data_IF_975729813556
#
_entry.id   IF_975729813556
#
_cell.length_a   1.000
_cell.length_b   1.000
_cell.length_c   1.000
_cell.angle_alpha   90.00
_cell.angle_beta   90.00
_cell.angle_gamma   90.00
#
_symmetry.space_group_name_H-M   'P 1'
#
loop_
_entity.id
_entity.type
_entity.pdbx_description
1 polymer ?
#
# COMPACT_ATOMS: atom_id res chain seq x y z
N UNK A 1 -30.82 -32.86 51.49
CA UNK A 1 -29.73 -33.47 50.29
C UNK A 1 -30.60 -33.14 48.87
N UNK A 2 -31.54 -32.21 48.84
CA UNK A 2 -32.32 -32.02 47.47
C UNK A 2 -32.38 -30.56 46.70
N UNK A 3 -32.06 -29.34 47.38
CA UNK A 3 -31.71 -27.99 46.89
C UNK A 3 -31.16 -27.86 45.79
N UNK A 4 -29.46 -28.58 46.21
CA UNK A 4 -28.21 -28.20 45.17
C UNK A 4 -29.17 -28.66 43.34
N UNK A 5 -29.23 -29.99 43.65
CA UNK A 5 -29.63 -30.29 41.87
C UNK A 5 -30.74 -29.45 41.49
N UNK A 6 -31.65 -28.51 42.09
CA UNK A 6 -32.71 -27.91 41.59
C UNK A 6 -32.31 -26.33 40.70
N UNK A 7 -31.03 -26.07 41.03
CA UNK A 7 -31.06 -25.08 41.02
C UNK A 7 -29.73 -24.94 39.53
N UNK A 8 -28.80 -25.92 39.82
CA UNK A 8 -28.17 -26.60 38.71
C UNK A 8 -29.35 -27.22 37.33
N UNK A 9 -30.20 -27.78 37.43
CA UNK A 9 -31.04 -27.90 36.22
C UNK A 9 -31.86 -26.98 35.96
N UNK A 10 -32.64 -25.95 36.65
CA UNK A 10 -32.95 -24.17 36.05
C UNK A 10 -31.81 -23.75 35.55
N UNK A 11 -30.52 -23.72 36.20
CA UNK A 11 -29.13 -23.50 35.24
C UNK A 11 -29.34 -23.91 33.73
N UNK A 12 -29.12 -25.59 33.64
CA UNK A 12 -28.91 -26.33 32.85
C UNK A 12 -29.96 -26.28 31.29
N UNK A 13 -31.24 -25.91 32.23
CA UNK A 13 -32.43 -25.48 31.37
C UNK A 13 -32.08 -24.16 30.48
N UNK A 14 -31.56 -22.97 31.63
CA UNK A 14 -31.43 -21.64 30.76
C UNK A 14 -30.42 -21.45 29.76
N UNK A 15 -29.18 -22.29 30.55
CA UNK A 15 -28.28 -22.71 29.57
C UNK A 15 -28.46 -23.41 28.09
N UNK A 16 -29.20 -24.37 28.32
CA UNK A 16 -30.22 -25.50 26.65
C UNK A 16 -30.88 -24.68 26.45
N UNK A 17 -31.86 -23.30 26.75
CA UNK A 17 -32.39 -22.13 26.03
C UNK A 17 -31.47 -21.10 25.29
N UNK A 18 -30.60 -20.53 25.94
CA UNK A 18 -29.50 -19.47 25.96
C UNK A 18 -28.98 -19.51 24.47
N UNK A 19 -28.25 -21.13 24.57
CA UNK A 19 -27.59 -21.79 23.84
C UNK A 19 -27.92 -22.12 22.11
N UNK A 20 -29.36 -22.45 22.16
CA UNK A 20 -30.27 -22.45 21.14
C UNK A 20 -30.09 -20.99 20.55
N UNK A 21 -30.40 -20.16 21.48
CA UNK A 21 -30.96 -18.49 20.64
C UNK A 21 -29.47 -17.94 20.32
N UNK A 22 -28.79 -18.29 21.17
CA UNK A 22 -26.94 -18.22 20.59
C UNK A 22 -26.88 -18.33 19.53
N UNK A 23 -27.23 -19.56 19.04
CA UNK A 23 -26.36 -19.87 17.55
C UNK A 23 -27.72 -19.37 16.53
N UNK A 24 -28.79 -18.98 16.81
CA UNK A 24 -29.59 -18.03 15.60
C UNK A 24 -29.20 -16.90 15.83
N UNK A 25 -28.47 -16.12 16.57
CA UNK A 25 -27.84 -14.95 16.87
C UNK A 25 -26.58 -14.39 16.32
N UNK A 26 -26.04 -15.88 16.00
CA UNK A 26 -24.74 -16.17 15.81
C UNK A 26 -24.37 -16.01 14.34
N UNK A 27 -25.36 -16.28 13.79
CA UNK A 27 -25.37 -16.04 12.23
C UNK A 27 -25.56 -14.60 11.85
N UNK A 28 -26.55 -14.15 12.65
CA UNK A 28 -26.63 -12.68 12.65
C UNK A 28 -25.82 -11.70 12.76
N UNK A 29 -24.92 -12.01 13.45
CA UNK A 29 -24.16 -11.07 14.02
C UNK A 29 -22.96 -11.25 13.17
N UNK A 30 -22.66 -12.41 12.40
CA UNK A 30 -21.52 -12.94 11.45
C UNK A 30 -21.68 -12.35 10.16
N UNK A 31 -22.82 -12.00 9.41
CA UNK A 31 -23.64 -11.31 8.79
C UNK A 31 -23.10 -10.13 8.75
N UNK A 32 -23.45 -9.38 10.08
CA UNK A 32 -23.29 -8.22 10.74
C UNK A 32 -21.81 -7.68 10.73
N UNK A 33 -21.09 -8.51 11.31
CA UNK A 33 -19.53 -8.22 11.39
C UNK A 33 -18.98 -8.29 9.81
N UNK A 34 -19.61 -8.91 8.99
CA UNK A 34 -18.99 -8.88 7.51
C UNK A 34 -19.32 -7.42 6.93
N UNK A 35 -20.29 -7.55 7.31
CA UNK A 35 -20.93 -6.07 6.45
C UNK A 35 -20.19 -4.60 7.33
N UNK A 36 -19.96 -4.85 8.41
CA UNK A 36 -19.42 -4.00 9.31
C UNK A 36 -17.46 -3.87 9.08
N UNK A 37 -16.92 -4.92 8.90
CA UNK A 37 -15.24 -5.02 7.87
C UNK A 37 -15.67 -4.32 6.89
N UNK A 38 -16.69 -4.78 5.83
CA UNK A 38 -16.63 -3.89 4.21
C UNK A 38 -16.99 -2.39 4.55
N UNK A 39 -17.86 -2.12 5.37
CA UNK A 39 -17.49 -1.09 5.29
C UNK A 39 -16.42 -0.05 6.21
N UNK A 40 -15.62 -0.60 6.88
CA UNK A 40 -14.46 -0.30 7.51
C UNK A 40 -13.38 -0.36 6.41
N UNK A 41 -13.45 -1.87 5.71
CA UNK A 41 -12.06 -1.22 4.46
C UNK A 41 -12.51 -0.36 3.43
N UNK A 42 -13.63 0.08 3.50
CA UNK A 42 -14.17 1.17 2.38
C UNK A 42 -13.96 2.46 3.23
N UNK A 43 -13.99 2.56 4.37
CA UNK A 43 -13.91 3.82 5.22
C UNK A 43 -12.50 3.99 5.86
N UNK A 44 -11.96 2.90 6.07
CA UNK A 44 -10.67 3.27 6.51
C UNK A 44 -9.42 4.05 5.59
N UNK A 45 -10.12 4.20 4.09
CA UNK A 45 -8.87 4.97 3.62
C UNK A 45 -8.26 3.88 2.66
N UNK A 46 -8.44 2.77 2.74
CA UNK A 46 -7.99 1.70 2.10
C UNK A 46 -7.99 1.38 0.71
N UNK A 47 -6.80 2.47 -0.40
CA UNK A 47 -6.75 1.96 -1.35
C UNK A 47 -7.14 0.59 -1.83
N UNK A 48 -8.01 0.22 -2.43
CA UNK A 48 -7.43 -1.37 -2.89
C UNK A 48 -6.07 -1.82 -4.49
N UNK A 49 -5.75 -2.36 -3.48
CA UNK A 49 -4.21 -2.55 -4.36
C UNK A 49 -4.03 -2.48 -6.10
N UNK A 50 -5.46 -3.37 -6.56
CA UNK A 50 -5.88 -2.67 -8.02
C UNK A 50 -5.85 -1.89 -8.22
N UNK A 51 -6.19 -0.47 -7.79
CA UNK A 51 -6.22 0.64 -7.86
C UNK A 51 -5.06 1.08 -7.50
N UNK A 52 -4.25 0.67 -6.45
CA UNK A 52 -2.76 1.55 -6.38
C UNK A 52 -1.74 1.05 -7.21
N UNK A 53 -2.20 0.04 -7.81
CA UNK A 53 -0.90 -0.71 -9.28
C UNK A 53 -1.49 0.42 -10.77
N UNK A 54 -3.10 0.14 -10.66
CA UNK A 54 -3.47 1.06 -11.97
C UNK A 54 -2.91 2.45 -11.86
N UNK A 55 -3.02 3.17 -10.85
CA UNK A 55 -2.67 4.72 -10.32
C UNK A 55 -0.53 4.52 -10.32
N UNK A 56 -0.43 4.00 -10.44
CA UNK A 56 0.96 3.35 -10.24
C UNK A 56 1.42 3.37 -12.08
N UNK A 57 1.03 2.70 -12.87
CA UNK A 57 0.95 2.60 -13.89
C UNK A 57 1.14 3.44 -14.79
N UNK A 58 -0.39 4.67 -14.06
CA UNK A 58 -0.73 5.72 -14.92
C UNK A 58 -0.28 6.32 -14.42
N UNK A 59 1.05 7.00 -12.83
CA UNK A 59 1.86 7.85 -13.05
C UNK A 59 3.23 8.03 -13.85
N UNK A 60 3.34 6.26 -14.27
CA UNK A 60 4.60 5.96 -14.43
C UNK A 60 4.47 6.43 -16.12
N UNK A 61 3.04 5.79 -16.54
CA UNK A 61 2.82 6.76 -18.45
C UNK A 61 2.65 8.26 -18.53
N UNK A 62 2.26 8.77 -17.35
CA UNK A 62 2.44 10.35 -17.42
C UNK A 62 3.64 11.41 -16.87
N UNK A 63 4.77 10.55 -16.49
CA UNK A 63 5.94 11.05 -16.34
C UNK A 63 6.48 10.97 -17.99
N UNK A 64 5.81 9.85 -18.22
CA UNK A 64 6.88 9.51 -19.64
C UNK A 64 6.18 10.26 -20.83
N UNK A 65 5.31 10.49 -20.72
CA UNK A 65 4.31 11.61 -21.70
C UNK A 65 4.87 12.94 -21.47
N UNK A 66 5.03 13.33 -19.96
CA UNK A 66 5.27 14.94 -19.59
C UNK A 66 6.71 15.16 -20.51
N UNK A 67 8.01 14.32 -20.53
CA UNK A 67 8.99 14.78 -21.09
C UNK A 67 8.82 14.17 -22.59
N UNK A 68 8.15 13.67 -23.52
CA UNK A 68 7.73 13.75 -24.63
C UNK A 68 7.13 15.57 -25.14
N UNK A 69 5.96 15.66 -24.37
CA UNK A 69 5.37 16.91 -24.56
C UNK A 69 6.09 17.88 -23.83
N UNK A 70 6.93 17.70 -23.03
CA UNK A 70 7.75 18.77 -22.62
C UNK A 70 9.14 19.10 -24.07
N UNK A 71 9.81 17.84 -24.61
CA UNK A 71 10.47 18.12 -25.81
C UNK A 71 9.78 18.77 -26.80
N UNK A 72 8.89 18.76 -27.31
CA UNK A 72 7.77 19.22 -28.10
C UNK A 72 7.32 20.80 -28.06
N UNK A 73 7.42 20.90 -26.59
CA UNK A 73 6.68 22.49 -26.24
C UNK A 73 8.36 23.03 -26.43
N UNK A 74 9.29 22.32 -25.89
CA UNK A 74 10.73 23.51 -26.44
C UNK A 74 11.05 23.38 -27.76
N UNK A 75 10.86 22.71 -29.10
CA UNK A 75 11.06 22.46 -29.93
C UNK A 75 9.88 23.62 -31.22
N UNK A 76 8.67 23.55 -30.36
CA UNK A 76 7.83 24.71 -31.03
C UNK A 76 8.34 25.98 -30.38
N UNK A 77 8.75 26.37 -29.13
CA UNK A 77 8.88 27.63 -28.61
C UNK A 77 10.18 28.02 -29.17
N UNK A 78 11.33 27.24 -29.52
CA UNK A 78 12.05 27.93 -30.40
C UNK A 78 11.94 28.09 -31.50
N UNK A 79 11.11 27.41 -32.35
CA UNK A 79 10.44 27.92 -33.58
C UNK A 79 10.24 29.13 -33.74
N UNK A 80 9.03 29.62 -33.03
CA UNK A 80 8.13 30.31 -32.72
C UNK A 80 8.63 31.40 -32.10
N UNK A 81 10.03 31.48 -31.22
CA UNK A 81 10.97 32.59 -30.80
C UNK A 81 10.44 33.13 -29.84
N UNK A 82 9.71 32.36 -28.90
CA UNK A 82 8.94 32.18 -27.33
C UNK A 82 9.91 32.38 -26.55
N UNK A 83 10.29 32.96 -25.60
CA UNK A 83 11.30 32.84 -24.22
C UNK A 83 10.60 31.23 -23.48
N UNK A 84 10.78 30.67 -23.35
CA UNK A 84 10.33 29.70 -22.38
C UNK A 84 10.42 29.89 -21.12
N UNK A 85 9.38 29.49 -20.11
CA UNK A 85 9.24 29.90 -18.66
C UNK A 85 10.30 28.44 -18.33
N UNK A 86 11.18 29.00 -17.23
CA UNK A 86 12.03 27.70 -16.16
C UNK A 86 11.77 27.16 -15.54
N UNK A 87 10.50 27.00 -15.03
CA UNK A 87 9.49 26.38 -13.81
C UNK A 87 9.51 24.72 -14.18
N UNK A 88 9.86 24.16 -15.41
CA UNK A 88 9.44 22.52 -15.35
C UNK A 88 10.39 21.75 -14.51
N UNK A 89 11.64 21.80 -14.20
CA UNK A 89 12.80 21.16 -14.02
C UNK A 89 12.39 20.80 -12.51
N UNK A 90 11.68 20.35 -11.95
CA UNK A 90 11.51 20.06 -10.31
C UNK A 90 10.78 19.25 -9.87
N UNK A 91 11.07 17.91 -10.11
CA UNK A 91 10.26 16.51 -8.45
C UNK A 91 11.02 15.43 -9.36
N UNK A 92 12.70 15.01 -9.57
CA UNK A 92 13.04 13.81 -9.97
C UNK A 92 14.35 13.84 -9.64
N UNK A 93 14.41 13.62 -8.26
CA UNK A 93 15.75 13.56 -7.37
C UNK A 93 14.89 12.78 -6.26
N UNK A 94 14.86 11.45 -5.96
CA UNK A 94 15.24 10.29 -4.67
C UNK A 94 16.05 9.19 -5.70
N UNK A 95 17.25 9.73 -5.81
CA UNK A 95 18.50 8.82 -6.17
C UNK A 95 18.99 7.62 -4.18
N UNK A 96 18.06 7.04 -4.27
CA UNK A 96 18.47 5.67 -3.64
C UNK A 96 19.66 5.50 -3.43
N UNK A 97 21.31 5.94 -3.47
CA UNK A 97 22.34 5.29 -3.31
C UNK A 97 22.84 4.08 -2.26
N UNK A 98 22.56 2.56 -3.31
CA UNK A 98 23.19 1.67 -2.77
C UNK A 98 24.77 1.81 -2.30
N UNK A 99 25.15 1.74 -1.42
CA UNK A 99 26.68 1.66 -1.01
C UNK A 99 27.84 0.68 -1.37
N UNK A 100 28.43 1.54 -2.12
CA UNK A 100 29.39 0.57 -2.64
C UNK A 100 30.93 0.47 -1.64
N UNK A 101 31.09 -0.85 -1.12
CA UNK A 101 32.46 -1.52 -1.06
C UNK A 101 33.52 -0.69 -0.61
N UNK A 102 33.64 -0.47 0.17
CA UNK A 102 35.43 -0.29 1.41
C UNK A 102 36.64 -0.80 0.29
N UNK A 103 37.33 0.14 -0.43
CA UNK A 103 38.66 0.47 -0.41
C UNK A 103 39.91 -0.44 0.36
N UNK A 104 40.69 -1.34 -0.70
CA UNK A 104 42.09 -0.19 -0.40
C UNK A 104 42.79 -0.66 -1.86
N UNK A 105 42.95 0.59 -2.20
CA UNK A 105 44.47 0.26 -2.55
C UNK A 105 45.29 -0.83 -2.70
N UNK A 106 46.01 -1.11 -4.41
CA UNK A 106 47.54 -1.11 -4.20
C UNK A 106 47.65 -1.44 -5.93
N UNK A 107 47.86 -0.18 -6.59
CA UNK A 107 48.65 -0.54 -7.85
C UNK A 107 50.32 -0.09 -7.82
N UNK A 108 50.70 -0.90 -9.17
CA UNK A 108 51.59 -0.94 -9.50
C UNK A 108 53.20 -0.83 -8.96
N UNK A 109 54.04 -1.65 -8.97
CA UNK A 109 55.71 -1.13 -9.45
C UNK A 109 56.51 -2.54 -9.89
N UNK A 110 56.49 -3.15 -11.00
CA UNK A 110 57.77 -2.27 -12.02
C UNK A 110 59.27 -2.47 -11.41
N UNK A 111 59.66 -4.00 -11.50
CA UNK A 111 60.97 -4.13 -11.54
C UNK A 111 61.49 -5.23 -12.25
N UNK A 112 61.62 -5.99 -13.42
CA UNK A 112 63.25 -5.68 -13.84
C UNK A 112 63.99 -6.81 -12.83
N UNK A 113 64.35 -7.73 -13.58
CA UNK A 113 66.00 -8.00 -13.82
C UNK A 113 66.05 -8.80 -12.54
N UNK A 114 66.54 -10.12 -12.45
CA UNK A 114 67.36 -10.78 -11.89
C UNK A 114 67.26 -12.16 -12.54
#
# INVERSE_FOLDING_TARGET
MQTRSRIFDDLAKVAGGAVSTFTGLKAEIEVLIRQQIERFLLDADMVPRDEFDAVKELAANARSGQEALDKRVLNLERKLGVKVPSNTKGKAKTKKTKPKKQMKKKSSAKGKRA
#
